data_IF_170471972453
#
_entry.id   IF_170471972453
#
_cell.length_a   1.000
_cell.length_b   1.000
_cell.length_c   1.000
_cell.angle_alpha   90.00
_cell.angle_beta   90.00
_cell.angle_gamma   90.00
#
_symmetry.space_group_name_H-M   'P 1'
#
loop_
_entity.id
_entity.type
_entity.pdbx_description
1 polymer ?
#
# COMPACT_ATOMS: atom_id res chain seq x y z
N UNK A 1 -1.00 -0.50 8.91
CA UNK A 1 0.49 -0.70 8.60
C UNK A 1 0.87 -1.18 10.14
N UNK A 2 1.44 -2.13 10.17
CA UNK A 2 2.20 -2.24 11.45
C UNK A 2 3.79 -2.80 11.42
N UNK A 3 4.78 -2.58 11.85
CA UNK A 3 6.26 -2.72 12.04
C UNK A 3 6.57 -4.67 11.75
N UNK A 4 6.81 -4.88 11.30
CA UNK A 4 7.53 -6.38 11.28
C UNK A 4 8.81 -6.43 11.42
N UNK A 5 9.61 -7.47 12.02
CA UNK A 5 11.06 -7.96 12.16
C UNK A 5 11.17 -9.01 11.16
N UNK A 6 10.24 -9.53 10.28
CA UNK A 6 10.41 -10.84 9.54
C UNK A 6 10.11 -10.20 7.63
N UNK A 7 9.61 -10.97 6.81
CA UNK A 7 9.50 -10.71 5.72
C UNK A 7 7.69 -9.95 5.85
N UNK A 8 7.54 -8.60 5.13
CA UNK A 8 6.33 -7.98 5.10
C UNK A 8 4.94 -8.45 4.31
N UNK A 9 3.97 -8.72 4.86
CA UNK A 9 3.11 -9.75 4.11
C UNK A 9 1.96 -8.06 3.75
N UNK A 10 1.48 -8.16 2.58
CA UNK A 10 -0.01 -7.15 1.98
C UNK A 10 -1.06 -8.17 2.00
N UNK A 11 -2.03 -7.91 2.58
CA UNK A 11 -3.58 -8.27 2.15
C UNK A 11 -4.12 -7.29 1.86
N UNK A 12 -4.93 -7.40 0.57
CA UNK A 12 -6.02 -5.95 -0.04
C UNK A 12 -7.23 -6.75 -0.08
N UNK A 13 -8.49 -6.12 0.47
CA UNK A 13 -9.39 -6.56 0.24
C UNK A 13 -10.49 -5.18 -0.50
N UNK A 14 -10.61 -5.33 -1.55
CA UNK A 14 -10.91 -4.56 -2.73
C UNK A 14 -12.22 -4.95 -3.14
N UNK A 15 -13.58 -3.94 -3.35
CA UNK A 15 -14.72 -4.18 -4.05
C UNK A 15 -14.43 -4.00 -5.44
N UNK A 16 -13.11 -3.59 -5.92
CA UNK A 16 -13.36 -3.37 -7.48
C UNK A 16 -12.23 -5.08 -8.18
N UNK A 17 -13.32 -5.75 -9.20
CA UNK A 17 -12.67 -6.88 -9.94
C UNK A 17 -11.89 -6.24 -11.19
N UNK A 18 -10.75 -7.13 -11.45
CA UNK A 18 -10.23 -6.90 -13.04
C UNK A 18 -9.02 -5.85 -13.00
N UNK A 19 -8.62 -5.73 -11.44
CA UNK A 19 -7.58 -4.66 -11.33
C UNK A 19 -6.24 -5.29 -10.94
N UNK A 20 -5.76 -6.47 -10.84
CA UNK A 20 -5.12 -7.74 -10.25
C UNK A 20 -3.77 -7.40 -10.55
N UNK A 21 -3.64 -7.49 -12.05
CA UNK A 21 -2.02 -7.14 -12.47
C UNK A 21 -1.81 -5.33 -12.46
N UNK A 22 -2.91 -4.20 -12.53
CA UNK A 22 -2.74 -3.27 -12.20
C UNK A 22 -2.43 -3.22 -10.11
N UNK A 23 -3.01 -3.81 -9.61
CA UNK A 23 -2.73 -3.60 -8.13
C UNK A 23 -1.31 -4.08 -8.34
N UNK A 24 -0.64 -5.10 -8.33
CA UNK A 24 0.36 -5.54 -8.31
C UNK A 24 1.58 -4.64 -9.13
N UNK A 25 1.53 -4.36 -10.03
CA UNK A 25 2.28 -3.16 -10.47
C UNK A 25 2.72 -1.62 -9.77
N UNK A 26 1.52 -1.41 -9.64
CA UNK A 26 1.50 -0.11 -8.39
C UNK A 26 2.02 -0.31 -7.21
N UNK A 27 1.85 -1.46 -6.35
CA UNK A 27 2.53 -1.25 -4.79
C UNK A 27 4.05 -2.15 -5.12
N UNK A 28 4.36 -2.82 -6.42
CA UNK A 28 5.77 -3.10 -6.30
C UNK A 28 6.25 -1.84 -6.59
N UNK A 29 6.17 -0.77 -7.23
CA UNK A 29 6.45 0.44 -7.26
C UNK A 29 6.25 0.86 -6.61
N UNK A 30 5.28 1.78 -5.65
CA UNK A 30 5.26 1.92 -3.74
C UNK A 30 6.48 1.45 -3.08
N UNK A 31 6.58 0.28 -2.87
CA UNK A 31 7.02 -0.23 -2.02
C UNK A 31 8.94 -0.40 -2.82
N UNK A 32 8.83 -0.36 -4.05
CA UNK A 32 10.58 0.24 -4.06
C UNK A 32 10.81 1.56 -4.00
N UNK A 33 9.85 2.41 -4.10
CA UNK A 33 10.32 3.41 -3.49
C UNK A 33 10.24 3.87 -2.08
N UNK A 34 9.55 2.92 -0.89
CA UNK A 34 9.47 3.01 0.42
C UNK A 34 9.92 1.42 0.94
N UNK A 35 11.00 0.94 1.32
CA UNK A 35 11.65 -0.31 1.69
C UNK A 35 11.23 -0.26 2.99
N UNK A 36 9.85 -0.61 3.27
CA UNK A 36 9.09 -0.62 4.61
C UNK A 36 8.80 -2.12 4.85
N UNK A 37 9.58 -2.18 6.54
CA UNK A 37 9.12 -3.47 7.15
C UNK A 37 8.31 -3.41 7.75
N UNK A 38 7.28 -3.68 7.32
CA UNK A 38 5.82 -3.79 7.74
C UNK A 38 5.29 -4.41 7.52
N UNK A 39 3.75 -5.10 8.11
CA UNK A 39 2.76 -5.40 7.41
C UNK A 39 1.55 -4.76 7.07
N UNK A 40 0.80 -4.97 5.79
CA UNK A 40 -0.23 -4.15 5.60
C UNK A 40 -1.44 -4.16 5.10
N UNK A 41 -2.39 -3.55 5.48
CA UNK A 41 -3.76 -4.05 5.60
C UNK A 41 -4.73 -2.84 4.38
N UNK A 42 -4.98 -3.46 3.68
CA UNK A 42 -5.66 -2.40 2.70
C UNK A 42 -7.25 -2.78 2.87
N UNK A 43 -8.18 -1.76 3.37
CA UNK A 43 -9.79 -2.53 3.04
C UNK A 43 -9.82 -1.14 2.26
N UNK A 44 -10.30 -1.26 0.91
CA UNK A 44 -10.80 -1.04 0.01
C UNK A 44 -12.46 -0.86 -0.90
N UNK A 45 -12.74 0.35 -0.99
CA UNK A 45 -14.43 0.14 -0.85
C UNK A 45 -14.31 0.64 -2.26
N UNK A 46 -13.51 0.20 -3.33
CA UNK A 46 -13.73 0.16 -4.69
C UNK A 46 -13.05 1.45 -5.13
N UNK A 47 -12.32 2.15 -4.65
CA UNK A 47 -11.12 3.16 -5.50
C UNK A 47 -10.23 2.34 -5.94
N UNK A 48 -9.75 3.25 -7.55
CA UNK A 48 -9.07 2.58 -8.36
C UNK A 48 -7.53 1.97 -7.28
N UNK A 49 -6.70 1.30 -8.06
CA UNK A 49 -4.99 1.14 -7.29
C UNK A 49 -4.16 2.74 -7.34
N UNK A 50 -4.67 3.68 -8.37
CA UNK A 50 -3.82 4.76 -8.32
C UNK A 50 -4.29 5.72 -7.20
N UNK A 51 -6.08 5.89 -6.67
CA UNK A 51 -6.13 6.61 -5.20
C UNK A 51 -5.51 6.05 -4.44
N UNK A 52 -5.41 4.42 -4.65
CA UNK A 52 -5.26 4.00 -3.38
C UNK A 52 -3.49 3.88 -2.86
N UNK A 53 -2.47 4.43 -4.20
CA UNK A 53 -0.93 4.45 -4.02
C UNK A 53 -1.00 5.80 -3.81
N UNK A 54 -1.81 6.97 -4.05
CA UNK A 54 -2.17 8.36 -3.65
C UNK A 54 -1.99 8.33 -1.84
N UNK A 55 -3.00 7.28 -0.91
CA UNK A 55 -3.46 7.39 -0.04
C UNK A 55 -2.40 7.13 0.76
N UNK A 56 -1.69 5.77 0.50
CA UNK A 56 -0.52 5.36 0.76
C UNK A 56 1.00 6.15 0.76
N UNK A 57 1.43 6.94 -0.01
CA UNK A 57 2.12 8.27 -0.65
C UNK A 57 1.98 9.13 0.72
N UNK A 58 0.54 9.52 1.03
CA UNK A 58 0.85 10.51 1.84
C UNK A 58 0.62 10.10 3.03
N UNK A 59 0.55 8.81 3.37
CA UNK A 59 0.28 8.06 5.05
C UNK A 59 2.10 8.36 4.88
N UNK A 60 2.77 8.20 4.21
CA UNK A 60 4.09 8.33 4.25
C UNK A 60 4.87 9.21 4.63
N UNK A 61 4.48 10.13 3.46
CA UNK A 61 4.34 11.94 4.26
C UNK A 61 4.39 12.15 5.72
N UNK A 62 3.31 12.13 5.80
CA UNK A 62 2.57 12.13 7.25
C UNK A 62 3.70 11.53 8.40
N UNK A 63 4.15 10.52 8.10
CA UNK A 63 4.80 9.93 9.10
C UNK A 63 6.41 10.00 9.11
N UNK A 64 6.56 10.97 8.04
CA UNK A 64 8.24 11.44 8.20
C UNK A 64 7.72 12.82 8.71
N UNK A 65 6.85 13.90 8.44
CA UNK A 65 6.11 14.94 8.63
C UNK A 65 6.29 15.34 10.47
N UNK A 66 6.02 14.08 10.68
CA UNK A 66 5.74 13.36 12.10
C UNK A 66 7.16 13.01 12.96
N UNK A 67 8.23 13.22 12.04
CA UNK A 67 9.43 13.20 12.74
C UNK A 67 10.26 14.58 13.44
#
# INVERSE_FOLDING_TARGET
>A
MRPTTKDAELNIVTGSDGFHDTWEHVLQRFFARYPLQADFEINDFGATPGVVNLRLTQAMEALNDEQ
#
